data_IF_875319961543
#
_entry.id   IF_875319961543
#
_cell.length_a   1.000
_cell.length_b   1.000
_cell.length_c   1.000
_cell.angle_alpha   90.00
_cell.angle_beta   90.00
_cell.angle_gamma   90.00
#
_symmetry.space_group_name_H-M   'P 1'
#
loop_
_entity.id
_entity.type
_entity.pdbx_description
1 polymer ?
#
# COMPACT_ATOMS: atom_id res chain seq x y z
N UNK A 1 33.90 2.25 0.78
CA UNK A 1 32.80 2.85 -0.06
C UNK A 1 32.23 1.93 -0.69
N UNK A 2 30.96 1.55 -0.31
CA UNK A 2 30.29 -0.11 -0.92
C UNK A 2 29.46 0.39 -1.80
N UNK A 3 29.85 -0.18 -3.15
CA UNK A 3 28.94 -0.01 -4.12
C UNK A 3 27.46 -0.44 -4.30
N UNK A 4 26.58 0.80 -3.51
CA UNK A 4 25.44 0.13 -3.64
C UNK A 4 24.72 0.54 -4.70
N UNK A 5 24.13 -0.85 -5.52
CA UNK A 5 23.47 -0.11 -6.88
C UNK A 5 22.54 0.76 -6.65
N UNK A 6 22.92 1.54 -7.70
CA UNK A 6 22.00 2.99 -7.77
C UNK A 6 20.58 3.24 -7.32
N UNK A 7 20.38 3.78 -6.09
CA UNK A 7 18.81 3.41 -5.78
C UNK A 7 18.39 5.08 -6.30
N UNK A 8 17.17 5.19 -6.72
CA UNK A 8 16.82 6.22 -6.79
C UNK A 8 15.97 7.00 -6.36
N UNK A 9 16.51 8.20 -5.61
CA UNK A 9 16.61 8.65 -4.53
C UNK A 9 14.70 9.59 -4.69
N UNK A 10 14.23 9.94 -5.65
CA UNK A 10 13.27 10.13 -5.84
C UNK A 10 12.00 9.17 -5.67
N UNK A 11 12.13 8.21 -5.77
CA UNK A 11 11.69 6.64 -5.59
C UNK A 11 11.34 6.64 -4.28
N UNK A 12 11.89 6.48 -3.81
CA UNK A 12 12.24 6.47 -2.26
C UNK A 12 11.71 7.80 -1.12
N UNK A 13 12.26 8.90 -1.51
CA UNK A 13 11.22 10.31 -1.56
C UNK A 13 9.84 10.09 -1.42
N UNK A 14 8.80 9.97 -2.57
CA UNK A 14 7.96 9.48 -3.29
C UNK A 14 7.10 8.47 -2.11
N UNK A 15 7.84 7.40 -1.86
CA UNK A 15 7.50 6.28 -0.57
C UNK A 15 7.64 7.04 0.08
N UNK A 16 8.05 7.88 0.86
CA UNK A 16 8.37 8.66 2.53
C UNK A 16 7.10 9.61 2.10
N UNK A 17 6.88 9.96 1.54
CA UNK A 17 5.60 11.14 1.43
C UNK A 17 4.51 10.52 1.74
N UNK A 18 4.28 8.90 1.05
CA UNK A 18 3.46 7.67 0.83
C UNK A 18 2.95 7.43 2.57
N UNK A 19 4.23 7.20 3.06
CA UNK A 19 4.20 6.88 4.74
C UNK A 19 3.14 7.73 5.30
N UNK A 20 3.66 9.52 5.29
CA UNK A 20 3.50 10.56 5.98
C UNK A 20 1.79 10.29 6.00
N UNK A 21 1.72 10.09 4.59
CA UNK A 21 0.33 10.82 4.30
C UNK A 21 -0.97 9.37 5.07
N UNK A 22 0.04 8.08 5.00
CA UNK A 22 -1.11 7.05 5.30
C UNK A 22 -0.92 6.77 6.99
N UNK A 23 0.11 7.57 7.56
CA UNK A 23 0.45 7.46 9.21
C UNK A 23 -0.92 8.52 9.77
N UNK A 24 -0.45 9.64 8.91
CA UNK A 24 -1.79 11.02 9.28
C UNK A 24 -3.02 10.44 8.82
N UNK A 25 -3.72 9.04 7.90
CA UNK A 25 -4.87 8.97 7.98
C UNK A 25 -5.24 8.16 9.13
N UNK A 26 -4.33 7.14 9.36
CA UNK A 26 -4.49 6.24 10.74
C UNK A 26 -4.86 7.50 11.89
N UNK A 27 -4.16 8.37 12.01
CA UNK A 27 -3.95 9.06 13.02
C UNK A 27 -5.30 10.06 12.72
N UNK A 28 -6.10 10.17 11.84
CA UNK A 28 -7.30 11.07 11.86
C UNK A 28 -8.49 9.79 12.23
N UNK A 29 -8.13 8.88 11.45
CA UNK A 29 -9.25 7.48 11.86
C UNK A 29 -9.06 7.18 13.34
N UNK A 30 -8.27 6.88 13.90
CA UNK A 30 -7.98 6.42 15.17
C UNK A 30 -8.50 7.59 15.68
N UNK A 31 -8.27 8.52 16.09
CA UNK A 31 -9.58 10.00 16.88
C UNK A 31 -10.54 9.81 16.63
N UNK A 32 -11.04 9.42 15.17
CA UNK A 32 -12.69 9.46 15.38
C UNK A 32 -13.23 8.60 15.94
N UNK A 33 -12.69 7.05 15.63
CA UNK A 33 -13.17 5.89 16.37
C UNK A 33 -12.84 5.73 17.32
N UNK A 34 -11.90 5.79 18.26
CA UNK A 34 -11.70 5.41 19.64
C UNK A 34 -11.59 6.88 20.39
N UNK A 35 -11.82 7.90 20.02
CA UNK A 35 -11.87 8.89 20.99
C UNK A 35 -13.17 10.18 20.85
N UNK A 36 -13.88 9.47 19.78
CA UNK A 36 -15.39 10.38 19.49
C UNK A 36 -14.84 11.71 18.65
N UNK A 37 -13.75 12.29 17.97
CA UNK A 37 -14.04 13.42 17.44
C UNK A 37 -14.45 13.37 16.21
N UNK A 38 -15.05 14.38 16.05
CA UNK A 38 -16.34 14.72 14.90
C UNK A 38 -14.95 14.65 13.23
N UNK A 39 -14.82 13.71 13.07
CA UNK A 39 -13.74 13.73 11.81
C UNK A 39 -14.68 12.43 11.03
N UNK A 40 -14.44 13.13 9.70
CA UNK A 40 -15.55 12.33 8.45
C UNK A 40 -13.81 11.61 7.67
N UNK A 41 -13.76 10.34 7.82
CA UNK A 41 -12.65 9.51 7.19
C UNK A 41 -12.81 9.17 6.19
N UNK A 42 -14.46 8.84 5.64
CA UNK A 42 -15.11 8.38 4.68
C UNK A 42 -15.08 9.45 3.12
N UNK A 43 -15.08 10.58 3.82
CA UNK A 43 -14.97 11.44 2.72
C UNK A 43 -13.57 12.45 2.49
N UNK A 44 -13.89 13.36 1.89
CA UNK A 44 -13.69 14.44 1.85
C UNK A 44 -11.76 14.21 1.87
N UNK A 45 -11.34 15.26 2.26
CA UNK A 45 -9.66 15.37 2.47
C UNK A 45 -9.17 14.46 3.35
N UNK A 46 -9.73 13.90 4.16
CA UNK A 46 -9.08 12.86 4.80
C UNK A 46 -9.05 11.70 3.72
N UNK A 47 -10.18 11.15 3.41
CA UNK A 47 -10.09 9.45 2.50
C UNK A 47 -9.55 10.19 1.55
N UNK A 48 -9.14 11.54 0.79
CA UNK A 48 -8.49 11.49 -0.45
C UNK A 48 -6.85 11.21 -0.21
N UNK A 49 -6.71 11.91 1.40
CA UNK A 49 -5.27 11.63 1.86
C UNK A 49 -4.82 10.14 2.29
N UNK A 50 -5.91 9.35 2.52
CA UNK A 50 -5.81 7.65 2.56
C UNK A 50 -5.50 7.05 1.21
N UNK A 51 -6.72 7.31 0.44
CA UNK A 51 -6.79 6.88 -0.99
C UNK A 51 -5.53 7.40 -1.83
N UNK A 52 -4.69 8.65 -2.02
CA UNK A 52 -3.70 8.74 -2.11
C UNK A 52 -2.49 8.15 -1.43
N UNK A 53 -2.42 7.85 -0.80
CA UNK A 53 -1.39 7.18 -0.14
C UNK A 53 -1.49 5.61 -0.37
N UNK A 54 -2.03 4.83 -0.32
CA UNK A 54 -2.40 3.39 -1.27
C UNK A 54 -2.16 3.17 -2.46
N UNK A 55 -2.67 4.31 -3.08
CA UNK A 55 -2.51 4.54 -4.82
C UNK A 55 -0.74 4.81 -5.00
N UNK A 56 -0.43 5.88 -4.25
CA UNK A 56 1.13 5.96 -4.32
C UNK A 56 1.68 4.51 -3.99
N UNK A 57 1.50 4.35 -2.55
CA UNK A 57 2.68 2.51 -2.24
C UNK A 57 2.09 1.78 -3.99
N UNK A 58 0.76 1.64 -3.81
CA UNK A 58 0.86 0.26 -5.17
C UNK A 58 1.60 0.77 -6.46
N UNK A 59 1.57 2.17 -7.04
CA UNK A 59 2.33 2.79 -7.75
C UNK A 59 3.78 2.38 -7.91
N UNK A 60 4.07 3.00 -6.49
CA UNK A 60 5.75 3.03 -6.76
C UNK A 60 6.46 1.28 -6.26
N UNK A 61 5.44 0.81 -5.93
CA UNK A 61 5.91 -0.91 -5.57
C UNK A 61 5.87 -1.62 -7.06
N UNK A 62 5.19 -1.48 -8.14
CA UNK A 62 5.02 -1.93 -9.44
C UNK A 62 6.06 -1.34 -10.00
N UNK A 63 6.42 -0.33 -10.39
CA UNK A 63 8.14 0.51 -10.67
C UNK A 63 9.02 -0.25 -9.82
N UNK A 64 9.07 -0.05 -8.73
CA UNK A 64 10.18 -0.55 -7.59
C UNK A 64 10.31 -2.06 -7.84
N UNK A 65 9.61 -3.14 -8.12
CA UNK A 65 9.26 -4.87 -8.84
C UNK A 65 10.08 -4.98 -10.12
N UNK A 66 9.88 -3.57 -11.29
CA UNK A 66 10.83 -3.65 -12.81
C UNK A 66 12.42 -3.32 -12.06
N UNK A 67 12.79 -2.84 -10.89
CA UNK A 67 13.99 -2.53 -10.75
C UNK A 67 14.90 -3.29 -10.47
N UNK A 68 14.29 -4.27 -9.37
CA UNK A 68 14.60 -5.61 -8.36
C UNK A 68 14.78 -6.43 -9.27
N UNK A 69 15.66 -7.41 -8.42
CA UNK A 69 16.48 -8.63 -8.87
C UNK A 69 15.64 -9.46 -8.27
N UNK A 70 14.59 -9.38 -7.21
CA UNK A 70 14.81 -10.63 -6.17
C UNK A 70 13.48 -10.61 -5.76
N UNK A 71 12.43 -10.05 -6.69
CA UNK A 71 10.84 -10.04 -5.95
C UNK A 71 10.47 -11.08 -5.41
N UNK A 72 10.65 -12.42 -5.88
CA UNK A 72 9.90 -13.93 -4.85
C UNK A 72 10.13 -13.34 -3.81
N UNK A 73 11.32 -13.56 -3.27
CA UNK A 73 11.86 -13.53 -2.12
C UNK A 73 11.35 -12.13 -1.24
N UNK A 74 11.17 -11.32 -1.82
CA UNK A 74 10.31 -9.76 -1.76
C UNK A 74 9.37 -10.05 -0.93
N UNK A 75 8.15 -10.32 -1.73
CA UNK A 75 6.79 -10.69 -2.10
C UNK A 75 6.75 -12.01 -0.98
N UNK A 76 6.68 -12.87 -1.05
CA UNK A 76 6.98 -13.86 0.28
C UNK A 76 7.15 -12.89 1.54
N UNK A 77 8.57 -12.81 1.61
CA UNK A 77 8.58 -11.62 3.19
C UNK A 77 7.21 -10.84 3.07
N UNK A 78 6.79 -9.73 2.32
CA UNK A 78 5.39 -9.23 2.24
C UNK A 78 4.32 -9.63 2.81
N UNK A 79 3.85 -11.29 2.28
CA UNK A 79 2.91 -11.66 2.26
C UNK A 79 2.80 -12.62 3.75
N UNK A 80 4.17 -13.03 4.21
CA UNK A 80 4.42 -13.25 5.82
C UNK A 80 3.89 -12.44 6.89
N UNK A 81 4.33 -11.61 6.67
CA UNK A 81 4.07 -10.25 7.60
C UNK A 81 2.48 -9.96 7.20
N UNK A 82 2.01 -9.39 6.04
CA UNK A 82 0.60 -9.54 5.53
C UNK A 82 -0.52 -10.55 6.79
N UNK A 83 0.03 -11.66 6.32
CA UNK A 83 -0.40 -13.26 7.47
C UNK A 83 -0.52 -12.69 9.03
N UNK A 84 0.58 -12.78 9.14
CA UNK A 84 0.86 -12.27 10.67
C UNK A 84 -0.01 -11.08 11.57
N UNK A 85 0.06 -10.09 10.07
CA UNK A 85 -1.02 -9.27 10.53
C UNK A 85 -2.86 -9.52 10.78
N UNK A 86 -2.82 -10.21 9.82
CA UNK A 86 -4.02 -11.38 9.89
C UNK A 86 -4.49 -11.87 11.18
N UNK A 87 -3.37 -12.68 11.51
CA UNK A 87 -3.66 -13.45 12.81
C UNK A 87 -3.74 -12.82 14.07
N UNK A 88 -2.82 -11.54 14.58
CA UNK A 88 -2.83 -10.67 14.94
C UNK A 88 -4.40 -9.93 15.37
N UNK A 89 -4.65 -9.50 14.21
CA UNK A 89 -6.29 -8.82 14.08
C UNK A 89 -7.27 -9.60 14.31
N UNK A 90 -7.00 -10.98 13.81
CA UNK A 90 -8.20 -11.98 14.30
C UNK A 90 -8.72 -12.08 15.87
N UNK A 91 -7.27 -12.09 16.43
CA UNK A 91 -7.79 -12.20 17.66
C UNK A 91 -8.01 -10.80 18.48
N UNK A 92 -7.63 -9.76 17.92
CA UNK A 92 -8.18 -8.67 18.51
C UNK A 92 -9.18 -8.02 18.63
N UNK A 93 -9.45 -7.97 16.81
CA UNK A 93 -10.63 -7.37 16.24
C UNK A 93 -11.45 -8.58 15.49
N UNK A 94 -11.95 -9.83 15.96
CA UNK A 94 -12.03 -10.76 15.33
C UNK A 94 -13.44 -10.44 14.28
N UNK A 95 -14.30 -9.81 14.14
CA UNK A 95 -15.17 -8.55 13.54
C UNK A 95 -15.29 -7.93 12.06
N UNK A 96 -13.89 -7.39 12.13
CA UNK A 96 -13.29 -6.61 11.07
C UNK A 96 -12.07 -6.97 11.03
N UNK A 97 -11.02 -8.34 11.27
CA UNK A 97 -10.08 -8.48 10.88
C UNK A 97 -9.57 -8.33 9.85
N UNK A 98 -8.12 -8.20 9.74
CA UNK A 98 -8.11 -8.08 7.91
C UNK A 98 -7.60 -9.30 7.53
N UNK A 99 -8.65 -9.27 6.97
CA UNK A 99 -8.41 -10.80 5.77
C UNK A 99 -8.10 -10.50 4.76
N UNK A 100 -7.77 -8.98 3.40
CA UNK A 100 -6.70 -9.05 2.50
C UNK A 100 -6.38 -7.37 2.63
N UNK A 101 -5.80 -6.87 3.57
CA UNK A 101 -5.71 -5.83 3.21
C UNK A 101 -4.29 -5.09 2.34
N UNK A 102 -3.70 -4.23 2.09
CA UNK A 102 -3.18 -3.35 0.99
C UNK A 102 -1.51 -4.32 1.36
N UNK A 103 -0.71 -4.89 2.45
CA UNK A 103 0.00 -5.66 2.59
C UNK A 103 0.20 -7.00 1.34
N UNK A 104 -1.34 -7.62 1.65
CA UNK A 104 -1.53 -8.78 0.56
C UNK A 104 -1.82 -8.48 -0.36
N UNK A 105 -2.04 -7.19 -0.85
CA UNK A 105 -1.94 -7.47 -2.31
C UNK A 105 -1.03 -7.12 -2.27
N UNK A 106 -0.07 -6.33 -2.34
CA UNK A 106 1.39 -6.04 -2.92
C UNK A 106 2.49 -7.32 -2.51
N UNK A 107 2.39 -8.05 -1.62
CA UNK A 107 2.90 -8.81 -1.48
C UNK A 107 2.53 -9.93 -2.85
N UNK A 108 1.09 -10.39 -3.15
CA UNK A 108 0.71 -10.97 -4.13
C UNK A 108 1.04 -10.32 -5.35
N UNK A 109 1.12 -9.04 -5.70
CA UNK A 109 1.47 -8.34 -6.96
C UNK A 109 2.58 -8.36 -7.23
N UNK A 110 3.63 -8.39 -5.96
CA UNK A 110 5.03 -8.74 -6.53
C UNK A 110 5.50 -10.43 -6.76
N UNK A 111 4.69 -11.12 -6.29
CA UNK A 111 5.18 -12.33 -6.83
C UNK A 111 4.48 -12.92 -8.31
N UNK A 112 2.87 -12.04 -8.53
CA UNK A 112 3.00 -12.00 -9.68
C UNK A 112 3.66 -11.20 -10.87
N UNK A 113 4.13 -10.49 -10.69
CA UNK A 113 5.28 -9.62 -11.29
C UNK A 113 5.99 -10.74 -12.31
N UNK A 114 6.35 -11.70 -12.06
CA UNK A 114 6.87 -12.53 -12.87
C UNK A 114 6.27 -13.16 -14.40
N UNK A 115 5.12 -13.01 -13.88
CA UNK A 115 4.15 -13.78 -15.20
C UNK A 115 4.43 -12.52 -16.27
N UNK A 116 4.08 -10.80 -15.16
CA UNK A 116 3.75 -9.72 -16.50
C UNK A 116 5.26 -9.16 -16.91
N UNK A 117 6.50 -9.32 -16.36
CA UNK A 117 7.60 -8.59 -16.71
C UNK A 117 8.46 -8.64 -18.08
N UNK A 118 7.91 -9.61 -18.47
CA UNK A 118 7.80 -9.78 -20.09
C UNK A 118 7.38 -9.14 -20.73
N UNK A 119 6.25 -8.38 -20.50
CA UNK A 119 5.05 -7.77 -21.62
C UNK A 119 5.52 -6.09 -21.69
N UNK A 120 5.33 -5.99 -23.09
CA UNK A 120 5.40 -4.64 -23.88
C UNK A 120 4.83 -3.69 -22.78
N UNK A 121 5.47 -2.22 -22.66
CA UNK A 121 4.55 -1.16 -22.04
C UNK A 121 3.42 -0.90 -22.26
N UNK A 122 2.73 -1.35 -23.62
CA UNK A 122 1.41 -0.91 -24.27
C UNK A 122 0.44 -1.90 -23.94
N UNK A 123 0.65 -2.82 -23.76
CA UNK A 123 0.20 -4.41 -23.21
C UNK A 123 -0.05 -4.21 -21.44
N UNK A 124 0.97 -4.40 -20.18
CA UNK A 124 0.87 -3.46 -19.22
C UNK A 124 0.28 -2.32 -18.95
N UNK A 125 -0.78 -1.32 -19.76
CA UNK A 125 -0.64 -0.38 -20.18
C UNK A 125 -2.46 -0.34 -19.94
N UNK A 126 -2.83 -1.31 -20.77
CA UNK A 126 -3.95 -2.41 -21.59
C UNK A 126 -4.83 -2.81 -20.08
N UNK A 127 -3.72 -3.97 -19.78
CA UNK A 127 -4.38 -4.74 -18.99
C UNK A 127 -4.67 -4.16 -17.60
N UNK A 128 -3.80 -3.23 -17.10
CA UNK A 128 -4.01 -2.02 -15.86
C UNK A 128 -5.43 -1.51 -16.01
N UNK A 129 -5.73 -0.93 -17.68
CA UNK A 129 -6.70 -0.04 -17.44
C UNK A 129 -7.95 -1.57 -17.56
N UNK A 130 -7.44 -2.14 -18.15
CA UNK A 130 -8.93 -3.41 -17.56
C UNK A 130 -9.14 -4.07 -16.81
N UNK A 131 -7.97 -4.25 -15.86
CA UNK A 131 -8.54 -4.65 -14.65
C UNK A 131 -9.27 -3.31 -13.74
N UNK A 132 -8.67 -2.32 -13.67
CA UNK A 132 -9.37 -1.46 -13.14
C UNK A 132 -10.97 -1.21 -13.02
N UNK A 133 -11.32 -0.77 -14.72
CA UNK A 133 -12.35 -1.02 -15.21
C UNK A 133 -13.24 -2.67 -14.65
N UNK A 134 -12.92 -3.39 -14.61
CA UNK A 134 -13.60 -4.73 -14.27
C UNK A 134 -13.49 -4.22 -12.74
N UNK A 135 -12.65 -4.26 -11.79
CA UNK A 135 -12.78 -3.85 -10.26
C UNK A 135 -14.01 -2.81 -10.18
N UNK A 136 -14.42 -1.72 -10.54
CA UNK A 136 -15.19 -0.88 -10.61
C UNK A 136 -16.71 -1.88 -10.96
N UNK A 137 -16.66 -2.59 -11.74
CA UNK A 137 -17.91 -3.77 -12.08
C UNK A 137 -18.35 -4.55 -11.26
N UNK A 138 -16.82 -5.24 -10.83
CA UNK A 138 -17.29 -6.06 -9.66
C UNK A 138 -17.52 -5.61 -8.09
N UNK A 139 -17.02 -4.45 -7.80
CA UNK A 139 -17.47 -3.74 -6.77
C UNK A 139 -18.75 -3.49 -6.52
N UNK A 140 -19.59 -3.46 -7.27
CA UNK A 140 -21.45 -3.51 -7.47
C UNK A 140 -21.83 -4.75 -7.55
N UNK A 141 -21.09 -5.82 -6.97
CA UNK A 141 -22.02 -7.30 -7.55
C UNK A 141 -21.45 -7.81 -6.06
N UNK A 142 -22.22 -8.34 -4.87
CA UNK A 142 -22.44 -9.29 -4.16
C UNK A 142 -22.04 -10.91 -3.99
N UNK A 143 -21.58 -10.85 -3.45
CA UNK A 143 -21.37 -12.80 -3.28
C UNK A 143 -21.92 -13.20 -1.86
N UNK A 144 -22.69 -14.24 -1.93
CA UNK A 144 -22.97 -15.37 -1.08
C UNK A 144 -21.96 -15.58 0.04
N UNK A 145 -20.72 -15.51 -0.52
CA UNK A 145 -19.56 -16.30 0.62
C UNK A 145 -18.50 -15.25 0.19
N UNK A 146 -17.39 -15.06 1.50
CA UNK A 146 -16.39 -14.02 1.60
C UNK A 146 -15.31 -14.29 0.85
N UNK A 147 -14.93 -16.22 0.51
CA UNK A 147 -14.01 -17.00 -0.25
C UNK A 147 -13.26 -15.77 -1.25
N UNK A 148 -14.08 -15.18 -1.83
CA UNK A 148 -13.66 -14.37 -3.06
C UNK A 148 -13.18 -12.59 -2.95
N UNK A 149 -13.21 -12.35 -1.75
CA UNK A 149 -12.71 -10.82 -1.23
C UNK A 149 -11.33 -10.79 -1.72
N UNK A 150 -10.18 -11.46 -1.69
CA UNK A 150 -9.16 -11.20 -2.62
C UNK A 150 -9.60 -10.42 -4.07
N UNK A 151 -10.61 -11.03 -4.38
CA UNK A 151 -10.89 -10.75 -6.09
C UNK A 151 -11.85 -9.31 -6.14
N UNK A 152 -12.57 -8.92 -4.83
CA UNK A 152 -13.33 -7.46 -4.48
C UNK A 152 -14.59 -8.25 -4.35
N UNK A 153 -14.77 -9.62 -4.51
CA UNK A 153 -16.40 -9.99 -4.15
C UNK A 153 -16.33 -10.25 -2.67
N UNK A 154 -17.92 -9.27 -2.11
CA UNK A 154 -17.77 -9.29 -0.81
C UNK A 154 -19.29 -9.85 -0.66
N UNK A 155 -19.69 -10.30 0.27
CA UNK A 155 -21.23 -10.53 1.38
C UNK A 155 -21.15 -9.10 1.85
N UNK A 156 -22.88 -8.99 1.55
CA UNK A 156 -23.58 -7.57 1.73
C UNK A 156 -23.33 -7.37 3.31
N UNK A 157 -22.57 -7.83 4.69
CA UNK A 157 -22.05 -7.54 5.57
C UNK A 157 -20.05 -7.82 6.12
N UNK A 158 -20.40 -7.89 5.06
CA UNK A 158 -18.52 -7.98 5.14
C UNK A 158 -18.41 -6.99 5.71
N UNK A 159 -16.84 -6.65 6.82
CA UNK A 159 -16.14 -5.78 6.67
C UNK A 159 -15.09 -5.99 7.33
N UNK A 160 -14.11 -4.96 7.10
CA UNK A 160 -12.36 -5.45 7.29
C UNK A 160 -12.03 -3.91 8.09
N UNK A 161 -10.95 -4.01 8.70
CA UNK A 161 -10.18 -2.93 9.00
C UNK A 161 -9.09 -2.12 8.05
N UNK A 162 -8.88 -3.48 7.28
CA UNK A 162 -8.23 -2.91 5.99
C UNK A 162 -8.64 -3.66 4.53
N UNK A 163 -9.11 -2.96 3.72
CA UNK A 163 -9.17 -3.89 2.18
C UNK A 163 -8.93 -3.55 1.26
N UNK A 164 -7.91 -4.31 0.46
CA UNK A 164 -7.48 -3.42 -1.01
C UNK A 164 -7.33 -5.08 -1.57
N UNK A 165 -8.38 -5.46 -2.64
CA UNK A 165 -8.94 -6.33 -3.03
C UNK A 165 -7.57 -6.18 -4.76
N UNK A 166 -7.32 -7.45 -5.04
CA UNK A 166 -6.65 -7.42 -6.45
C UNK A 166 -7.17 -6.57 -7.79
N UNK A 167 -8.36 -6.66 -7.65
CA UNK A 167 -9.35 -5.64 -8.57
C UNK A 167 -10.09 -4.44 -7.65
N UNK A 168 -9.53 -2.93 -8.28
CA UNK A 168 -8.98 -2.93 -9.28
C UNK A 168 -7.63 -2.45 -8.88
N UNK A 169 -6.83 -2.97 -7.60
CA UNK A 169 -5.77 -2.66 -7.83
C UNK A 169 -4.39 -2.73 -8.15
N UNK A 170 -4.42 -4.07 -8.88
CA UNK A 170 -3.41 -5.35 -9.05
C UNK A 170 -3.26 -4.36 -10.44
N UNK A 171 -4.12 -3.49 -11.04
CA UNK A 171 -4.32 -3.00 -12.42
C UNK A 171 -3.38 -1.52 -12.12
N UNK A 172 -3.45 -1.12 -11.23
CA UNK A 172 -2.85 0.24 -10.42
C UNK A 172 -1.10 -0.06 -10.38
N UNK A 173 -0.93 -1.57 -9.70
CA UNK A 173 0.44 -2.07 -9.86
C UNK A 173 0.60 -2.00 -11.17
N UNK A 174 0.55 -2.91 -12.10
CA UNK A 174 0.66 -2.44 -13.55
C UNK A 174 0.93 -1.67 -14.18
N UNK A 175 0.51 -0.41 -14.29
CA UNK A 175 0.25 0.74 -14.72
C UNK A 175 1.50 1.53 -13.88
N UNK A 176 1.71 1.13 -12.63
CA UNK A 176 3.15 1.62 -11.94
C UNK A 176 4.61 0.40 -13.08
N UNK A 177 4.23 -0.89 -13.41
CA UNK A 177 5.81 -1.28 -14.18
C UNK A 177 5.46 -1.03 -15.38
N UNK A 178 4.19 -0.13 -15.86
CA UNK A 178 4.65 0.23 -17.34
C UNK A 178 5.38 1.85 -17.04
N UNK A 179 4.81 2.77 -15.92
CA UNK A 179 5.57 3.53 -15.85
C UNK A 179 7.27 3.37 -15.58
N UNK A 180 7.65 2.63 -14.86
CA UNK A 180 9.50 2.27 -14.61
C UNK A 180 9.69 1.99 -16.27
N UNK A 181 8.98 1.52 -17.60
CA UNK A 181 9.28 1.03 -18.49
C UNK A 181 9.74 2.62 -19.33
N UNK A 182 8.52 3.65 -19.13
CA UNK A 182 8.40 5.01 -19.81
C UNK A 182 9.70 5.62 -19.13
N UNK A 183 9.50 5.73 -17.66
CA UNK A 183 10.50 6.85 -17.08
C UNK A 183 11.85 6.70 -16.87
N UNK A 184 12.19 4.95 -16.42
CA UNK A 184 13.41 4.47 -15.54
C UNK A 184 13.89 3.50 -16.41
N UNK A 185 13.68 3.53 -17.72
CA UNK A 185 14.27 2.48 -18.90
C UNK A 185 15.69 2.14 -18.46
N UNK A 186 16.68 3.23 -18.02
CA UNK A 186 17.78 3.45 -17.67
C UNK A 186 18.35 3.19 -16.51
N UNK A 187 17.43 2.81 -15.37
CA UNK A 187 17.46 2.89 -13.91
C UNK A 187 18.12 3.76 -13.58
N UNK A 188 18.05 4.97 -13.87
CA UNK A 188 18.38 6.65 -13.75
C UNK A 188 17.59 7.21 -13.08
N UNK A 189 18.16 8.31 -11.88
CA UNK A 189 17.50 9.39 -11.62
C UNK A 189 16.15 10.14 -13.00
N UNK A 190 15.41 10.49 -13.13
CA UNK A 190 14.55 11.52 -14.27
C UNK A 190 15.54 13.10 -13.77
N UNK A 191 15.65 13.74 -12.55
CA UNK A 191 16.65 14.68 -11.94
C UNK A 191 18.04 14.61 -12.33
N UNK A 192 18.28 15.80 -13.08
CA UNK A 192 19.87 15.86 -12.92
C UNK A 192 20.40 16.51 -11.46
N UNK A 193 19.32 16.71 -10.53
CA UNK A 193 20.28 16.72 -8.70
C UNK A 193 19.60 15.47 -8.12
N UNK A 194 20.16 15.08 -6.71
CA UNK A 194 20.15 14.53 -6.15
C UNK A 194 20.41 15.11 -4.81
N UNK A 195 19.24 14.77 -3.90
CA UNK A 195 18.93 14.69 -2.57
C UNK A 195 19.77 14.00 -1.55
N UNK A 196 20.61 14.37 -0.58
CA UNK A 196 21.42 13.83 0.10
C UNK A 196 20.38 12.23 0.54
N UNK A 197 21.64 11.43 0.82
CA UNK A 197 21.20 9.79 0.86
C UNK A 197 20.54 9.78 2.60
N UNK A 198 20.82 10.98 3.55
CA UNK A 198 20.17 10.78 4.70
C UNK A 198 19.00 12.33 5.10
N UNK A 199 18.17 12.65 3.88
CA UNK A 199 17.36 13.26 3.62
C UNK A 199 16.42 12.54 4.41
N UNK A 200 15.80 13.20 5.45
CA UNK A 200 14.43 12.48 6.48
C UNK A 200 13.54 11.95 5.89
N UNK A 201 12.64 12.38 4.59
CA UNK A 201 11.64 11.77 3.63
C UNK A 201 11.77 10.79 3.31
N UNK A 202 13.61 10.42 2.60
CA UNK A 202 14.18 9.60 1.65
C UNK A 202 14.11 8.26 2.50
N UNK A 203 14.68 8.79 3.67
CA UNK A 203 14.92 7.72 5.22
C UNK A 203 13.57 6.65 5.04
N UNK A 204 12.57 7.56 5.39
CA UNK A 204 11.35 7.05 5.45
C UNK A 204 11.06 6.08 4.65
N UNK A 205 10.98 6.48 3.31
CA UNK A 205 10.84 5.56 1.85
C UNK A 205 11.50 4.45 2.11
N UNK A 206 13.04 4.31 2.53
CA UNK A 206 13.93 3.53 2.58
C UNK A 206 13.40 2.31 3.92
N UNK A 207 13.05 2.52 4.83
CA UNK A 207 12.88 1.82 5.79
C UNK A 207 10.84 1.55 5.77
N UNK A 208 10.20 1.86 4.64
CA UNK A 208 8.75 1.94 4.53
C UNK A 208 8.29 0.63 5.03
N UNK A 209 8.78 -0.76 4.88
CA UNK A 209 8.01 -1.72 5.38
C UNK A 209 8.12 -1.97 6.87
N UNK A 210 9.08 -1.42 7.40
CA UNK A 210 9.44 -1.55 8.87
C UNK A 210 8.42 -0.23 9.64
N UNK A 211 8.45 1.00 9.23
CA UNK A 211 7.44 2.28 9.69
C UNK A 211 5.56 1.63 9.41
N UNK A 212 5.46 1.19 8.32
CA UNK A 212 4.41 0.59 8.08
C UNK A 212 3.64 -0.55 9.00
N UNK A 213 5.10 -1.24 9.62
CA UNK A 213 4.54 -2.29 10.61
C UNK A 213 4.45 -1.72 11.93
N UNK A 214 5.18 -0.86 12.36
CA UNK A 214 4.74 -0.03 13.58
C UNK A 214 3.86 1.05 13.47
N UNK A 215 3.88 1.91 13.01
CA UNK A 215 2.70 2.83 13.13
C UNK A 215 1.99 2.82 13.22
N UNK A 216 0.35 1.83 12.86
CA UNK A 216 -0.62 1.76 13.44
C UNK A 216 -0.34 1.32 15.60
N UNK A 217 0.38 0.41 15.88
CA UNK A 217 0.77 0.40 17.24
C UNK A 217 1.34 1.28 17.84
N UNK A 218 2.48 2.40 17.45
CA UNK A 218 2.81 3.56 17.50
C UNK A 218 1.63 4.32 18.40
N UNK A 219 1.10 4.66 17.22
CA UNK A 219 -0.30 5.66 16.63
C UNK A 219 -1.64 5.44 18.08
N UNK A 220 -1.91 4.23 18.11
CA UNK A 220 -2.42 3.86 19.36
C UNK A 220 -2.23 4.00 20.83
N UNK A 221 -0.50 3.39 20.96
CA UNK A 221 -0.05 3.89 21.93
C UNK A 221 0.05 5.30 22.56
N UNK A 222 0.23 6.02 21.55
CA UNK A 222 0.19 6.82 21.61
C UNK A 222 -0.81 8.14 22.02
N UNK A 223 -1.76 7.92 21.67
CA UNK A 223 -3.16 8.42 22.00
C UNK A 223 -3.81 7.57 23.14
N UNK A 224 -3.82 6.25 23.10
CA UNK A 224 -3.96 5.45 24.64
C UNK A 224 -3.01 6.46 25.68
N UNK A 225 -1.80 6.66 25.49
CA UNK A 225 -1.67 7.40 26.88
C UNK A 225 -1.74 8.83 26.88
N UNK A 226 -2.08 9.67 25.84
CA UNK A 226 -2.57 10.76 25.67
C UNK A 226 -3.82 11.02 26.33
N UNK A 227 -4.61 10.19 26.02
CA UNK A 227 -6.33 10.20 26.83
C UNK A 227 -5.63 9.79 28.39
N UNK A 228 -4.85 9.06 28.37
CA UNK A 228 -5.04 8.67 30.46
C UNK A 228 -4.21 9.95 31.15
N UNK A 229 -3.50 10.47 30.37
CA UNK A 229 -3.35 11.80 30.94
C UNK A 229 -4.10 12.83 30.86
N UNK A 230 -4.90 13.12 30.60
CA UNK A 230 -6.30 13.69 30.39
C UNK A 230 -5.83 15.11 29.23
N UNK A 231 -5.48 14.69 27.88
CA UNK A 231 -4.71 15.20 27.13
C UNK A 231 -5.49 15.20 25.69
N UNK A 232 -6.34 14.04 25.87
CA UNK A 232 -7.70 13.82 24.79
C UNK A 232 -8.51 13.49 25.62
#
# INVERSE_FOLDING_TARGET
>A
MGQGKNRIWEIDFLRGIAIILMSLFHLLYDLSEFYNFDIDYTAGIVDFIGATSALMFITLTGISSSLSSNNLRRGLKILFFAYLITLISYFFVPNTYINFGILHLIGFSIVLYSLFKRFRTLVLIFLGLLIIILGNVIDNITSSTNLFTPFGLTSATYASLDYYPLLPYFGVFLLGMALKNIFYLKKQSLFNFSLPSNNPISLLGQHSLLIYLIHQPIILAVLFFMHKVGLL
#
